data_IF_727046803134
#
_entry.id   IF_727046803134
#
_cell.length_a   1.000
_cell.length_b   1.000
_cell.length_c   1.000
_cell.angle_alpha   90.00
_cell.angle_beta   90.00
_cell.angle_gamma   90.00
#
_symmetry.space_group_name_H-M   'P 1'
#
loop_
_entity.id
_entity.type
_entity.pdbx_description
1 polymer ?
#
# COMPACT_ATOMS: atom_id res chain seq x y z
N UNK A 1 50.07 -44.38 22.51
CA UNK A 1 49.87 -44.49 20.81
C UNK A 1 48.58 -44.24 20.82
N UNK A 2 48.29 -42.76 21.09
CA UNK A 2 46.75 -42.50 21.12
C UNK A 2 46.46 -41.47 19.47
N UNK A 3 45.80 -42.34 19.07
CA UNK A 3 45.29 -42.06 17.67
C UNK A 3 44.38 -41.23 17.51
N UNK A 4 44.28 -39.89 16.90
CA UNK A 4 43.23 -38.93 16.69
C UNK A 4 42.33 -38.96 16.07
N UNK A 5 40.89 -38.63 16.78
CA UNK A 5 40.03 -38.85 16.19
C UNK A 5 39.98 -37.12 15.15
N UNK A 6 39.67 -38.00 14.02
CA UNK A 6 39.52 -36.79 12.81
C UNK A 6 38.91 -36.25 12.73
N UNK A 7 38.21 -34.60 13.40
CA UNK A 7 37.52 -33.71 13.01
C UNK A 7 36.85 -33.94 11.86
N UNK A 8 36.28 -34.78 11.02
CA UNK A 8 35.79 -35.02 9.13
C UNK A 8 34.51 -34.28 9.78
N UNK A 9 34.81 -32.89 9.30
CA UNK A 9 33.54 -31.92 8.75
C UNK A 9 32.65 -31.94 9.45
N UNK A 10 31.62 -31.35 10.27
CA UNK A 10 29.91 -31.15 10.18
C UNK A 10 29.78 -29.92 8.88
N UNK A 11 29.17 -30.40 7.60
CA UNK A 11 28.65 -29.71 6.74
C UNK A 11 28.35 -28.80 7.44
N UNK A 12 29.30 -27.40 6.81
CA UNK A 12 28.40 -25.96 6.87
C UNK A 12 27.15 -26.09 6.08
N UNK A 13 25.77 -26.99 5.71
CA UNK A 13 25.17 -26.92 4.88
C UNK A 13 23.38 -27.30 5.58
N UNK A 14 23.25 -27.30 6.27
CA UNK A 14 22.15 -27.63 7.79
C UNK A 14 21.16 -26.22 7.81
N UNK A 15 21.08 -25.31 7.06
CA UNK A 15 20.30 -23.87 7.35
C UNK A 15 19.81 -23.05 6.27
N UNK A 16 19.89 -23.47 5.11
CA UNK A 16 18.76 -22.84 4.33
C UNK A 16 17.63 -22.92 4.47
N UNK A 17 16.36 -22.12 4.89
CA UNK A 17 15.16 -22.71 5.36
C UNK A 17 14.61 -22.96 3.99
N UNK A 18 13.92 -24.24 3.53
CA UNK A 18 13.35 -24.36 2.88
C UNK A 18 12.25 -23.61 2.15
N UNK A 19 12.26 -22.91 1.48
CA UNK A 19 11.21 -21.89 1.03
C UNK A 19 10.45 -22.63 -0.34
N UNK A 20 8.90 -22.71 0.21
CA UNK A 20 8.07 -23.28 -1.07
C UNK A 20 8.20 -22.28 -2.11
N UNK A 21 7.52 -22.88 -3.18
CA UNK A 21 7.39 -22.23 -4.14
C UNK A 21 6.28 -21.34 -4.08
N UNK A 22 4.79 -21.89 -3.25
CA UNK A 22 3.89 -20.89 -2.75
C UNK A 22 3.98 -20.12 -1.76
N UNK A 23 5.16 -20.04 -1.44
CA UNK A 23 5.83 -18.90 -0.07
C UNK A 23 6.74 -17.85 -0.99
N UNK A 24 7.12 -18.23 -2.16
CA UNK A 24 7.81 -17.50 -3.30
C UNK A 24 6.98 -16.62 -3.83
N UNK A 25 5.73 -17.52 -4.29
CA UNK A 25 4.96 -16.68 -4.99
C UNK A 25 4.03 -15.75 -4.37
N UNK A 26 3.68 -16.19 -2.75
CA UNK A 26 3.34 -15.03 -2.00
C UNK A 26 4.02 -13.90 -1.72
N UNK A 27 5.09 -14.16 -1.67
CA UNK A 27 5.94 -12.65 -1.38
C UNK A 27 6.23 -12.29 -2.75
N UNK A 28 6.26 -12.57 -3.62
CA UNK A 28 5.92 -11.92 -5.21
C UNK A 28 4.62 -11.23 -5.22
N UNK A 29 3.33 -11.78 -4.90
CA UNK A 29 2.18 -10.99 -4.53
C UNK A 29 2.21 -9.99 -4.07
N UNK A 30 2.75 -10.23 -2.70
CA UNK A 30 3.33 -9.00 -1.56
C UNK A 30 3.83 -7.87 -1.60
N UNK A 31 4.48 -7.89 -2.55
CA UNK A 31 5.56 -7.57 -3.28
C UNK A 31 4.77 -6.51 -4.65
N UNK A 32 4.17 -7.18 -5.48
CA UNK A 32 3.48 -6.40 -6.48
C UNK A 32 2.45 -5.02 -5.65
N UNK A 33 1.85 -5.78 -5.04
CA UNK A 33 0.69 -5.13 -4.12
C UNK A 33 1.11 -3.81 -3.44
N UNK A 34 2.79 -3.97 -2.72
CA UNK A 34 3.29 -2.77 -2.38
C UNK A 34 3.35 -1.84 -3.25
N UNK A 35 3.88 -2.43 -4.18
CA UNK A 35 4.25 -1.38 -4.96
C UNK A 35 3.27 -0.91 -6.12
N UNK A 36 2.17 -1.40 -6.31
CA UNK A 36 0.86 -0.92 -6.72
C UNK A 36 0.32 0.27 -5.71
N UNK A 37 0.28 -0.16 -4.09
CA UNK A 37 -0.30 1.06 -3.18
C UNK A 37 0.79 2.15 -3.68
N UNK A 38 2.41 1.56 -3.23
CA UNK A 38 2.90 3.22 -3.62
C UNK A 38 2.46 4.12 -4.69
N UNK A 39 2.25 3.23 -6.02
CA UNK A 39 1.94 4.06 -7.05
C UNK A 39 0.31 4.93 -6.91
N UNK A 40 -0.26 4.40 -6.28
CA UNK A 40 -1.43 4.81 -6.24
C UNK A 40 -1.62 5.75 -5.21
N UNK A 41 -0.59 5.48 -3.97
CA UNK A 41 -0.47 7.31 -3.00
C UNK A 41 0.06 8.09 -3.79
N UNK A 42 1.03 7.76 -4.84
CA UNK A 42 1.24 9.22 -5.94
C UNK A 42 0.05 10.17 -6.55
N UNK A 43 -0.68 9.03 -7.04
CA UNK A 43 -1.63 9.21 -7.58
C UNK A 43 -2.83 10.08 -6.75
N UNK A 44 -3.07 9.37 -5.78
CA UNK A 44 -3.92 10.59 -4.82
C UNK A 44 -2.87 11.61 -4.66
N UNK A 45 -1.77 11.95 -4.23
CA UNK A 45 -1.29 12.98 -3.91
C UNK A 45 -1.45 13.99 -5.26
N UNK A 46 -1.10 13.37 -6.59
CA UNK A 46 -1.28 14.27 -7.61
C UNK A 46 -2.70 14.87 -8.20
N UNK A 47 -3.77 13.75 -7.95
CA UNK A 47 -4.95 14.05 -7.75
C UNK A 47 -5.06 15.20 -6.35
N UNK A 48 -5.54 15.59 -5.63
CA UNK A 48 -5.30 16.49 -4.42
C UNK A 48 -4.74 17.47 -4.68
N UNK A 49 -3.55 17.66 -5.11
CA UNK A 49 -2.80 18.94 -5.83
C UNK A 49 -3.62 19.65 -6.65
N UNK A 50 -4.21 18.57 -8.04
CA UNK A 50 -5.07 19.26 -8.81
C UNK A 50 -6.32 19.83 -8.47
N UNK A 51 -6.75 19.36 -7.37
CA UNK A 51 -7.80 20.00 -6.62
C UNK A 51 -7.63 20.84 -5.55
N UNK A 52 -6.58 21.37 -5.11
CA UNK A 52 -6.15 22.50 -4.75
C UNK A 52 -5.85 23.25 -5.38
N UNK A 53 -5.03 23.27 -6.75
CA UNK A 53 -4.63 24.09 -7.44
C UNK A 53 -6.54 24.52 -8.34
N UNK A 54 -7.13 24.03 -8.52
CA UNK A 54 -8.74 24.49 -8.80
C UNK A 54 -9.16 25.02 -7.53
N UNK A 55 -9.21 25.05 -6.71
CA UNK A 55 -9.80 25.77 -5.22
C UNK A 55 -8.70 27.54 -5.35
N UNK A 56 -7.62 27.09 -5.88
CA UNK A 56 -6.73 28.68 -5.47
C UNK A 56 -7.05 29.29 -7.10
N UNK A 57 -7.07 28.71 -8.33
CA UNK A 57 -7.03 29.24 -9.18
C UNK A 57 -9.02 29.73 -9.17
N UNK A 58 -9.80 29.36 -8.47
CA UNK A 58 -11.27 29.83 -8.18
C UNK A 58 -11.39 31.38 -7.83
N UNK A 59 -10.60 30.94 -6.15
CA UNK A 59 -10.53 31.91 -5.32
C UNK A 59 -9.49 33.37 -6.13
N UNK A 60 -8.70 33.26 -6.39
CA UNK A 60 -7.96 33.92 -7.35
C UNK A 60 -8.29 35.03 -8.27
N UNK A 61 -9.98 34.41 -8.73
CA UNK A 61 -10.81 34.97 -9.31
C UNK A 61 -11.86 35.64 -8.87
N UNK A 62 -12.35 35.12 -7.91
CA UNK A 62 -13.75 35.26 -7.82
C UNK A 62 -13.91 35.86 -5.44
N UNK A 63 -12.20 35.80 -5.59
CA UNK A 63 -11.74 35.99 -3.58
C UNK A 63 -11.97 34.87 -3.05
N UNK A 64 -11.22 35.26 -2.00
CA UNK A 64 -10.93 33.77 -1.12
C UNK A 64 -12.48 33.31 -0.81
N UNK A 65 -12.68 32.31 -0.12
CA UNK A 65 -13.82 32.00 0.10
C UNK A 65 -13.44 31.86 1.47
N UNK A 66 -13.98 31.59 2.77
CA UNK A 66 -14.10 32.20 4.57
C UNK A 66 -14.34 30.90 5.00
N UNK A 67 -13.84 30.31 5.58
CA UNK A 67 -13.30 29.03 6.09
C UNK A 67 -13.59 27.46 5.68
N UNK A 68 -13.84 26.73 6.21
CA UNK A 68 -14.15 25.20 5.48
C UNK A 68 -15.12 25.32 4.75
N UNK A 69 -14.93 24.81 3.15
CA UNK A 69 -15.78 24.03 2.61
C UNK A 69 -17.05 23.19 3.14
N UNK A 70 -18.23 24.23 3.01
CA UNK A 70 -19.85 23.14 3.46
C UNK A 70 -20.32 23.30 2.33
N UNK A 71 -20.89 21.81 2.04
CA UNK A 71 -21.99 21.78 0.69
C UNK A 71 -23.14 22.18 1.16
N UNK A 72 -23.53 22.31 2.59
CA UNK A 72 -24.85 22.80 3.24
C UNK A 72 -24.77 25.11 2.59
N UNK A 73 -23.41 25.18 2.93
CA UNK A 73 -23.39 26.47 2.77
C UNK A 73 -23.95 26.91 1.05
N UNK A 74 -24.83 27.85 1.00
CA UNK A 74 -25.27 28.17 -0.26
C UNK A 74 -23.62 29.11 -0.75
N UNK A 75 -23.17 29.84 -0.31
CA UNK A 75 -21.95 30.89 -0.73
C UNK A 75 -20.85 29.92 -1.00
N UNK A 76 -21.10 28.95 -0.53
CA UNK A 76 -19.78 27.58 -1.39
C UNK A 76 -20.18 27.28 -2.09
N UNK A 77 -21.81 26.95 -2.74
CA UNK A 77 -22.34 26.13 -3.23
C UNK A 77 -21.08 26.90 -5.02
N UNK A 78 -20.70 27.81 -5.37
CA UNK A 78 -19.95 27.88 -6.68
C UNK A 78 -18.93 27.83 -6.88
N UNK A 79 -18.18 27.25 -5.56
CA UNK A 79 -16.55 27.23 -5.67
C UNK A 79 -16.67 25.56 -6.01
N UNK A 80 -17.43 24.95 -4.88
CA UNK A 80 -17.58 23.55 -4.96
C UNK A 80 -18.24 23.19 -6.27
N UNK A 81 -18.97 23.88 -6.71
CA UNK A 81 -19.70 23.15 -8.56
C UNK A 81 -18.34 23.15 -9.18
N UNK A 82 -17.40 24.57 -9.03
CA UNK A 82 -16.71 24.59 -9.98
C UNK A 82 -15.09 23.29 -9.85
N UNK A 83 -14.80 23.25 -8.28
CA UNK A 83 -14.29 21.86 -8.25
C UNK A 83 -14.74 20.63 -8.49
N UNK A 84 -16.15 20.30 -8.24
CA UNK A 84 -16.45 18.84 -8.25
C UNK A 84 -15.90 17.89 -8.91
N UNK A 85 -15.70 18.20 -10.27
CA UNK A 85 -14.84 17.24 -10.83
C UNK A 85 -13.24 16.49 -10.56
N UNK A 86 -12.41 17.59 -9.92
CA UNK A 86 -11.54 17.34 -9.39
C UNK A 86 -11.51 16.96 -8.28
N UNK A 87 -12.54 16.87 -7.05
CA UNK A 87 -12.50 16.44 -6.01
C UNK A 87 -13.12 15.13 -6.03
N UNK A 88 -14.24 14.96 -6.75
CA UNK A 88 -14.56 13.13 -7.37
C UNK A 88 -13.26 12.07 -7.67
N UNK A 89 -12.36 12.88 -8.70
CA UNK A 89 -11.07 12.11 -9.04
C UNK A 89 -10.15 12.02 -8.03
N UNK A 90 -10.07 13.02 -7.18
CA UNK A 90 -9.28 12.85 -5.97
C UNK A 90 -9.85 11.77 -4.90
N UNK A 91 -11.35 11.69 -5.03
CA UNK A 91 -11.90 10.33 -3.70
C UNK A 91 -12.11 8.98 -5.10
N UNK A 92 -12.13 9.00 -5.99
CA UNK A 92 -11.39 7.97 -6.85
C UNK A 92 -10.48 7.35 -6.30
N UNK A 93 -9.08 8.23 -6.63
CA UNK A 93 -8.00 7.36 -6.21
C UNK A 93 -7.72 7.01 -4.74
N UNK A 94 -8.44 7.75 -3.72
CA UNK A 94 -8.34 7.67 -2.55
C UNK A 94 -9.38 6.04 -2.03
N UNK A 95 -10.78 5.95 -3.00
CA UNK A 95 -10.81 4.38 -3.29
C UNK A 95 -9.94 3.50 -3.70
N UNK A 96 -9.47 3.64 -4.52
CA UNK A 96 -8.48 2.52 -5.06
C UNK A 96 -7.26 2.10 -4.45
N UNK A 97 -6.58 3.35 -3.47
CA UNK A 97 -5.69 3.12 -2.64
C UNK A 97 -6.15 2.33 -1.69
N UNK A 98 -7.16 2.68 -0.68
CA UNK A 98 -7.93 1.91 0.40
C UNK A 98 -7.85 0.25 -0.16
N UNK A 99 -8.66 0.21 -1.37
CA UNK A 99 -8.47 -1.13 -1.89
C UNK A 99 -7.32 -1.88 -2.35
N UNK A 100 -6.32 -1.31 -2.49
CA UNK A 100 -5.35 -1.93 -3.06
C UNK A 100 -4.70 -2.43 -1.62
N UNK A 101 -4.13 -1.13 -0.70
CA UNK A 101 -3.79 -1.64 1.12
C UNK A 101 -4.51 -2.34 1.52
N UNK A 102 -6.16 -2.61 1.21
CA UNK A 102 -6.82 -4.15 1.95
C UNK A 102 -6.03 -5.20 1.64
N UNK A 103 -5.96 -5.23 0.60
CA UNK A 103 -5.70 -6.54 -0.02
C UNK A 103 -4.04 -6.95 0.04
N UNK A 104 -3.29 -5.54 -0.11
CA UNK A 104 -1.54 -5.88 0.80
C UNK A 104 -1.76 -6.40 2.11
N UNK A 105 -2.50 -5.73 2.96
CA UNK A 105 -2.70 -6.37 4.13
C UNK A 105 -3.27 -7.66 4.72
N UNK A 106 -4.29 -8.31 3.37
CA UNK A 106 -4.49 -9.73 3.21
C UNK A 106 -3.45 -10.62 3.39
N UNK A 107 -2.79 -10.16 1.99
CA UNK A 107 -1.62 -10.68 1.03
C UNK A 107 -0.27 -10.70 2.78
N UNK A 108 -0.32 -9.61 3.29
CA UNK A 108 0.54 -10.16 4.20
C UNK A 108 0.25 -11.10 5.56
N UNK A 109 -1.15 -10.68 6.27
CA UNK A 109 -1.62 -11.73 6.70
C UNK A 109 -1.20 -13.75 6.62
N UNK A 110 -1.86 -13.56 5.37
CA UNK A 110 -1.68 -14.73 4.59
C UNK A 110 -0.31 -15.52 4.72
N UNK A 111 0.54 -14.66 4.52
CA UNK A 111 2.15 -15.03 4.42
C UNK A 111 2.66 -15.16 5.89
N UNK A 112 2.27 -14.41 6.72
CA UNK A 112 2.45 -15.02 7.98
C UNK A 112 2.17 -16.07 8.27
N UNK A 113 0.54 -16.36 8.40
CA UNK A 113 0.54 -17.66 8.49
C UNK A 113 0.71 -18.69 7.93
N UNK A 114 1.21 -18.74 6.48
CA UNK A 114 1.70 -19.50 6.00
C UNK A 114 3.20 -20.06 6.58
N UNK A 115 4.29 -19.03 7.13
CA UNK A 115 5.31 -19.51 7.62
C UNK A 115 4.86 -19.53 9.01
N UNK A 116 4.07 -19.22 9.81
CA UNK A 116 3.85 -19.91 11.20
C UNK A 116 2.99 -21.73 11.48
N UNK A 117 2.43 -21.84 9.95
CA UNK A 117 2.27 -23.21 10.14
C UNK A 117 3.19 -24.26 9.53
N UNK A 118 4.14 -23.56 8.62
CA UNK A 118 5.30 -24.29 8.36
C UNK A 118 6.49 -24.77 9.53
N UNK A 119 6.59 -23.43 10.33
CA UNK A 119 7.55 -23.40 11.60
C UNK A 119 6.79 -24.62 12.51
N UNK A 120 5.45 -24.01 12.64
CA UNK A 120 4.86 -25.73 13.61
C UNK A 120 4.73 -27.27 12.84
N UNK A 121 5.49 -27.02 11.29
CA UNK A 121 5.80 -28.50 10.85
C UNK A 121 3.82 -29.20 10.52
N UNK A 122 3.01 -27.91 10.51
CA UNK A 122 1.84 -28.63 10.20
C UNK A 122 1.20 -28.35 8.43
N UNK A 123 2.63 -28.05 7.65
CA UNK A 123 2.27 -28.13 5.89
C UNK A 123 3.37 -28.87 5.62
N UNK A 124 2.90 -29.81 5.01
CA UNK A 124 4.26 -30.78 4.25
C UNK A 124 4.67 -30.21 2.75
#
# INVERSE_FOLDING_TARGET
MTKPKNAAGQPAGDGTPYVSASQIALLIEVAALALHDHRQQLAVNEAHRKYIEALNSYEGKHGPVEGRLDPRNPDHAPIIAATKGKYEKHQAEKRKAYNIRRRLQTACRKARHLNADRAAGSVQ
#
